data_IF_781112803630
#
_entry.id   IF_781112803630
#
_cell.length_a   1.000
_cell.length_b   1.000
_cell.length_c   1.000
_cell.angle_alpha   90.00
_cell.angle_beta   90.00
_cell.angle_gamma   90.00
#
_symmetry.space_group_name_H-M   'P 1'
#
loop_
_entity.id
_entity.type
_entity.pdbx_description
1 polymer ?
#
# COMPACT_ATOMS: atom_id res chain seq x y z
N UNK A 1 4.77 -8.36 0.27
CA UNK A 1 3.76 -7.92 1.02
C UNK A 1 2.90 -9.31 1.44
N UNK A 2 3.04 -10.15 0.81
CA UNK A 2 2.30 -11.08 0.52
C UNK A 2 2.64 -12.43 1.33
N UNK A 3 4.16 -12.40 1.91
CA UNK A 3 5.23 -13.35 2.25
C UNK A 3 5.58 -14.33 1.35
N UNK A 4 5.55 -13.93 0.45
CA UNK A 4 6.47 -14.84 -0.27
C UNK A 4 8.14 -14.89 -0.68
N UNK A 5 8.26 -14.03 0.15
CA UNK A 5 9.87 -14.16 0.44
C UNK A 5 10.72 -12.31 -0.89
N UNK A 6 9.81 -12.64 -1.68
CA UNK A 6 10.28 -11.00 -2.58
C UNK A 6 9.86 -9.97 -2.28
N UNK A 7 10.97 -8.63 -2.28
CA UNK A 7 10.24 -7.21 -2.65
C UNK A 7 9.15 -7.27 -4.15
N UNK A 8 8.07 -6.91 -2.96
CA UNK A 8 7.38 -5.84 -4.42
C UNK A 8 7.44 -4.75 -4.47
N UNK A 9 6.72 -3.74 -5.59
CA UNK A 9 7.07 -2.01 -5.83
C UNK A 9 5.77 -1.51 -5.42
N UNK A 10 5.62 -0.09 -4.58
CA UNK A 10 4.97 0.36 -4.52
C UNK A 10 5.40 2.02 -5.31
N UNK A 11 4.53 2.21 -5.91
CA UNK A 11 4.78 3.11 -6.65
C UNK A 11 3.87 4.85 -6.53
N UNK A 12 4.41 5.91 -5.41
CA UNK A 12 3.90 6.97 -5.18
C UNK A 12 3.30 7.58 -6.60
N UNK A 13 2.52 8.23 -6.87
CA UNK A 13 2.19 9.16 -8.07
C UNK A 13 1.58 10.08 -7.73
N UNK A 14 2.65 11.25 -8.95
CA UNK A 14 1.88 12.58 -8.74
C UNK A 14 0.38 13.07 -9.38
N UNK A 15 0.31 12.38 -10.24
CA UNK A 15 -0.60 12.80 -11.69
C UNK A 15 -1.88 11.84 -11.85
N UNK A 16 -1.85 10.86 -11.03
CA UNK A 16 -2.41 9.59 -11.23
C UNK A 16 -2.52 8.69 -9.91
N UNK A 17 -3.09 7.38 -10.14
CA UNK A 17 -3.16 6.85 -8.51
C UNK A 17 -1.95 6.07 -8.67
N UNK A 18 -1.36 6.10 -7.53
CA UNK A 18 -0.85 4.82 -7.20
C UNK A 18 -0.56 3.74 -7.63
N UNK A 19 0.58 2.33 -7.63
CA UNK A 19 0.30 1.12 -8.09
C UNK A 19 1.28 0.72 -7.92
N UNK A 20 0.74 -0.92 -7.17
CA UNK A 20 1.14 -1.54 -6.79
C UNK A 20 1.64 -2.98 -7.95
N UNK A 21 3.09 -3.11 -7.53
CA UNK A 21 3.48 -4.65 -7.87
C UNK A 21 3.75 -5.90 -7.97
N UNK A 22 3.44 -6.92 -7.53
CA UNK A 22 3.85 -8.30 -7.08
C UNK A 22 5.15 -8.18 -7.66
N UNK A 23 6.38 -8.62 -7.31
CA UNK A 23 7.51 -9.30 -7.83
C UNK A 23 7.17 -10.91 -8.36
N UNK A 24 7.38 -11.56 -9.14
CA UNK A 24 7.12 -12.88 -10.17
C UNK A 24 8.72 -12.80 -10.04
N UNK A 25 9.39 -12.66 -9.67
CA UNK A 25 10.81 -13.49 -9.58
C UNK A 25 11.62 -12.71 -11.01
N UNK A 26 12.55 -12.94 -10.93
CA UNK A 26 13.43 -12.83 -12.96
C UNK A 26 13.42 -11.48 -13.33
N UNK A 27 12.91 -10.36 -12.28
CA UNK A 27 12.96 -8.91 -13.49
C UNK A 27 11.52 -9.01 -13.52
N UNK A 28 10.57 -9.86 -13.62
CA UNK A 28 8.95 -9.79 -13.67
C UNK A 28 7.75 -9.31 -12.80
N UNK A 29 7.30 -8.56 -12.76
CA UNK A 29 6.18 -7.75 -11.88
C UNK A 29 5.07 -7.66 -12.60
N UNK A 30 3.81 -7.84 -11.75
CA UNK A 30 2.35 -8.12 -12.18
C UNK A 30 1.73 -6.92 -11.43
N UNK A 31 0.98 -5.86 -12.09
CA UNK A 31 0.21 -4.73 -11.70
C UNK A 31 -0.83 -5.34 -10.74
N UNK A 32 -0.77 -5.39 -9.48
CA UNK A 32 -1.78 -6.03 -8.21
C UNK A 32 -2.84 -4.85 -7.79
N UNK A 33 -2.62 -3.63 -8.55
CA UNK A 33 -3.28 -2.24 -7.41
C UNK A 33 -4.57 -2.37 -7.54
N UNK A 34 -5.09 -2.75 -8.09
CA UNK A 34 -7.14 -2.75 -8.12
C UNK A 34 -7.48 -3.93 -7.22
N UNK A 35 -6.91 -4.99 -7.33
CA UNK A 35 -6.87 -6.38 -6.41
C UNK A 35 -6.71 -6.57 -5.08
N UNK A 36 -5.35 -5.73 -5.13
CA UNK A 36 -5.07 -5.59 -3.80
C UNK A 36 -5.90 -4.12 -2.75
N UNK A 37 -6.06 -3.77 -3.32
CA UNK A 37 -6.75 -2.16 -3.04
C UNK A 37 -5.88 -1.35 -2.63
N UNK A 38 -5.07 -1.05 -2.86
CA UNK A 38 -3.46 -0.04 -2.43
C UNK A 38 -3.51 1.62 -3.49
N UNK A 39 -4.19 1.37 -4.17
CA UNK A 39 -3.98 2.31 -5.26
C UNK A 39 -4.40 3.93 -4.58
N UNK A 40 -4.93 3.61 -3.21
CA UNK A 40 -5.44 5.00 -3.22
C UNK A 40 -6.68 5.87 -4.06
N UNK A 41 -7.10 5.74 -5.45
CA UNK A 41 -7.87 6.26 -6.10
C UNK A 41 -6.84 7.65 -6.68
N UNK A 42 -7.62 8.77 -6.94
CA UNK A 42 -7.33 10.26 -6.73
C UNK A 42 -6.29 10.88 -6.16
N UNK A 43 -5.26 10.17 -4.94
CA UNK A 43 -4.82 11.19 -3.96
C UNK A 43 -3.03 10.75 -4.33
N UNK A 44 -3.03 11.85 -4.84
CA UNK A 44 -1.61 12.23 -5.14
C UNK A 44 -0.60 11.85 -3.68
N UNK A 45 0.57 10.92 -4.13
CA UNK A 45 1.20 10.49 -2.90
C UNK A 45 2.70 10.87 -3.15
N UNK A 46 3.66 10.94 -2.09
CA UNK A 46 5.31 11.44 -2.43
C UNK A 46 6.12 10.35 -2.05
N UNK A 47 5.41 10.03 -0.92
CA UNK A 47 6.48 8.64 -0.31
C UNK A 47 5.48 7.38 0.41
N UNK A 48 5.69 6.42 0.40
CA UNK A 48 5.47 5.28 1.25
C UNK A 48 6.01 4.36 1.74
N UNK A 49 6.36 3.69 2.68
CA UNK A 49 7.02 2.53 3.42
C UNK A 49 6.23 1.45 4.14
N UNK A 50 6.65 0.43 3.49
CA UNK A 50 6.35 -1.19 4.72
C UNK A 50 6.26 -0.96 6.09
N UNK A 51 5.38 -1.37 6.91
CA UNK A 51 5.93 -1.28 8.01
C UNK A 51 4.94 -2.34 8.71
N UNK A 52 5.20 -3.04 9.57
CA UNK A 52 4.19 -3.87 10.63
C UNK A 52 3.73 -2.75 11.52
N UNK A 53 2.06 -2.93 11.48
CA UNK A 53 2.04 -1.32 12.10
C UNK A 53 0.74 -1.68 13.04
N UNK A 54 0.29 -3.18 12.82
CA UNK A 54 -0.81 -3.44 14.24
C UNK A 54 -0.21 -4.33 14.88
N UNK A 55 1.28 -5.01 13.84
CA UNK A 55 1.70 -6.28 15.39
C UNK A 55 1.30 -7.47 14.67
N UNK A 56 0.54 -7.81 13.91
CA UNK A 56 -0.06 -8.99 13.59
C UNK A 56 1.22 -9.60 12.44
N UNK A 57 2.63 -9.24 12.30
CA UNK A 57 3.35 -9.66 12.18
C UNK A 57 3.63 -9.58 9.88
N UNK A 58 2.66 -9.02 9.36
CA UNK A 58 2.34 -8.60 7.93
C UNK A 58 2.77 -7.33 8.04
N UNK A 59 3.33 -6.62 6.33
CA UNK A 59 3.82 -5.36 5.93
C UNK A 59 2.69 -4.70 5.33
N UNK A 60 1.84 -3.36 6.26
CA UNK A 60 1.39 -2.56 5.79
C UNK A 60 1.99 -1.57 5.36
N UNK A 61 0.86 -0.73 4.80
CA UNK A 61 1.28 0.60 3.71
C UNK A 61 0.94 1.62 4.67
N UNK A 62 2.23 2.68 5.39
CA UNK A 62 1.93 3.90 5.51
C UNK A 62 2.44 4.66 3.94
N UNK A 63 1.13 5.80 3.18
CA UNK A 63 1.45 6.45 2.85
C UNK A 63 1.40 7.87 2.95
N UNK A 64 2.43 8.69 2.39
CA UNK A 64 2.12 10.15 2.68
C UNK A 64 1.59 10.88 1.38
N UNK A 65 0.12 11.17 1.55
CA UNK A 65 -0.19 11.81 0.41
C UNK A 65 0.10 13.21 0.47
N UNK A 66 0.08 13.63 -0.77
CA UNK A 66 -0.01 15.03 -0.92
C UNK A 66 -1.23 16.27 -0.76
N UNK A 67 -1.11 17.15 0.01
CA UNK A 67 -2.23 17.99 0.28
C UNK A 67 -3.86 17.22 0.55
N UNK A 68 -3.07 16.48 1.64
CA UNK A 68 -4.92 15.69 2.29
C UNK A 68 -3.81 14.55 3.44
N UNK A 69 -4.80 13.92 3.56
CA UNK A 69 -4.97 13.01 4.92
C UNK A 69 -3.63 11.70 4.71
N UNK A 70 -2.85 11.81 5.10
CA UNK A 70 -2.21 10.47 4.69
C UNK A 70 -2.95 9.06 5.93
N UNK A 71 -2.68 8.09 4.77
CA UNK A 71 -2.88 6.73 4.67
C UNK A 71 -2.58 5.98 5.25
N UNK A 72 -3.21 4.83 5.94
CA UNK A 72 -2.47 3.44 6.74
C UNK A 72 -3.29 3.07 5.98
N UNK A 73 -2.81 1.54 5.20
CA UNK A 73 -3.34 0.50 4.97
C UNK A 73 -2.70 -0.60 5.36
N UNK A 74 -3.88 -0.95 6.37
CA UNK A 74 -3.73 -2.58 6.94
C UNK A 74 -3.39 -3.77 6.09
N UNK A 75 -2.84 -4.45 5.91
CA UNK A 75 -2.76 -5.95 5.14
C UNK A 75 -3.15 -7.31 5.60
N UNK A 76 -3.68 -7.79 5.14
CA UNK A 76 -4.67 -8.84 5.76
C UNK A 76 -3.58 -10.29 5.39
N UNK A 77 -2.33 -10.08 5.58
CA UNK A 77 -1.46 -11.11 4.70
C UNK A 77 -1.15 -11.72 3.93
N UNK A 78 -2.33 -11.19 2.79
CA UNK A 78 -2.53 -12.07 1.31
C UNK A 78 -2.25 -11.01 0.58
N UNK A 79 -1.82 -9.32 0.87
CA UNK A 79 -1.47 -8.73 -0.02
C UNK A 79 -2.48 -7.99 0.03
N UNK A 80 -3.99 -7.73 0.55
CA UNK A 80 -5.21 -7.19 0.49
C UNK A 80 -5.43 -6.16 1.53
N UNK A 81 -4.88 -5.13 1.02
CA UNK A 81 -5.25 -3.85 2.07
C UNK A 81 -6.62 -3.23 2.60
N UNK A 82 -6.69 -2.73 3.50
CA UNK A 82 -7.75 -1.98 3.58
C UNK A 82 -7.49 -0.62 4.41
N UNK A 83 -7.95 -0.04 4.26
CA UNK A 83 -7.40 1.49 4.71
C UNK A 83 -8.20 1.76 6.68
N UNK A 84 -7.06 2.38 7.02
CA UNK A 84 -7.84 2.55 8.34
C UNK A 84 -8.22 4.03 8.27
N UNK A 85 -9.89 3.91 8.49
CA UNK A 85 -10.28 5.45 9.03
C UNK A 85 -10.34 6.00 10.58
N UNK A 86 -9.58 7.15 10.45
CA UNK A 86 -9.21 7.78 11.71
C UNK A 86 -10.38 8.06 12.46
N UNK A 87 -11.66 7.39 12.98
CA UNK A 87 -12.38 7.97 13.95
C UNK A 87 -11.74 8.52 14.94
N UNK A 88 -12.76 10.17 14.85
CA UNK A 88 -12.80 10.90 15.52
C UNK A 88 -14.13 10.71 16.98
N UNK A 89 -13.60 10.10 17.44
CA UNK A 89 -15.11 9.94 18.55
C UNK A 89 -14.95 11.32 19.26
N UNK A 90 -15.91 11.88 19.41
CA UNK A 90 -16.12 13.35 19.94
C UNK A 90 -17.02 13.39 20.95
#
# INVERSE_FOLDING_TARGET
>A
MDGDGWVDLYLCMLDRPNVLYRNLGGWRFEDVTERSRAGLGDRLSRGAVFADADGDGDLDLFVAVHGGTNALLLNDGSGVFEEVEAGFEG
#
